data_IF_542220858483
#
_entry.id   IF_542220858483
#
_cell.length_a   1.000
_cell.length_b   1.000
_cell.length_c   1.000
_cell.angle_alpha   90.00
_cell.angle_beta   90.00
_cell.angle_gamma   90.00
#
_symmetry.space_group_name_H-M   'P 1'
#
loop_
_entity.id
_entity.type
_entity.pdbx_description
1 polymer ?
#
# COMPACT_ATOMS: atom_id res chain seq x y z
N UNK A 1 17.25 3.60 -20.46
CA UNK A 1 18.23 4.23 -19.90
C UNK A 1 18.96 3.30 -19.39
N UNK A 2 18.80 3.10 -18.02
CA UNK A 2 19.54 2.08 -16.95
C UNK A 2 19.94 0.78 -17.23
N UNK A 3 19.81 0.36 -17.53
CA UNK A 3 19.52 -0.79 -18.65
C UNK A 3 20.43 -0.95 -19.86
N UNK A 4 20.16 0.31 -20.82
CA UNK A 4 20.91 0.16 -21.99
C UNK A 4 22.33 0.59 -21.64
N UNK A 5 22.70 2.00 -20.63
CA UNK A 5 24.38 2.30 -20.34
C UNK A 5 24.72 1.34 -19.14
N UNK A 6 23.79 0.07 -19.29
CA UNK A 6 24.64 -0.66 -18.13
C UNK A 6 24.64 -0.53 -16.75
N UNK A 7 24.28 0.39 -16.41
CA UNK A 7 24.37 0.98 -14.44
C UNK A 7 23.78 0.48 -13.66
N UNK A 8 22.78 -1.20 -14.52
CA UNK A 8 21.93 -1.46 -13.23
C UNK A 8 22.60 -2.63 -12.63
N UNK A 9 24.49 -2.65 -12.76
CA UNK A 9 25.26 -3.06 -11.80
C UNK A 9 25.74 -2.70 -10.53
N UNK A 10 25.52 -1.02 -11.16
CA UNK A 10 26.20 0.08 -9.96
C UNK A 10 25.20 0.92 -9.11
N UNK A 11 23.39 0.19 -9.87
CA UNK A 11 22.38 1.04 -8.86
C UNK A 11 21.89 0.16 -8.47
N UNK A 12 20.79 0.18 -6.89
CA UNK A 12 19.82 -0.22 -6.91
C UNK A 12 18.42 0.75 -7.02
N UNK A 13 17.34 -0.02 -7.82
CA UNK A 13 16.12 0.45 -7.97
C UNK A 13 14.95 0.06 -7.18
N UNK A 14 14.34 0.40 -6.09
CA UNK A 14 13.45 0.15 -5.88
C UNK A 14 11.79 0.50 -6.02
N UNK A 15 11.43 -0.57 -6.65
CA UNK A 15 9.68 -0.69 -7.32
C UNK A 15 8.17 -0.97 -5.82
N UNK A 16 8.22 0.19 -5.08
CA UNK A 16 7.36 0.53 -4.33
C UNK A 16 5.77 -0.09 -4.87
N UNK A 17 5.28 -1.25 -3.84
CA UNK A 17 4.01 -1.48 -4.14
C UNK A 17 3.03 -0.47 -3.10
N UNK A 18 2.19 -0.72 -2.77
CA UNK A 18 1.25 0.48 -2.33
C UNK A 18 1.44 0.52 -0.49
N UNK A 19 2.43 1.57 -0.47
CA UNK A 19 2.92 2.13 0.67
C UNK A 19 1.94 3.13 1.35
N UNK A 20 1.51 2.45 2.83
CA UNK A 20 1.10 2.92 3.98
C UNK A 20 1.22 3.44 5.35
N UNK A 21 1.09 4.11 5.74
CA UNK A 21 1.56 4.67 7.23
C UNK A 21 1.82 5.72 7.66
N UNK A 22 1.98 6.45 8.91
CA UNK A 22 2.24 7.77 9.29
C UNK A 22 2.98 8.68 8.61
N UNK A 23 2.43 10.09 8.59
CA UNK A 23 3.51 11.03 8.14
C UNK A 23 3.36 10.84 6.21
N UNK A 24 2.28 10.36 6.04
CA UNK A 24 1.61 10.38 4.53
C UNK A 24 0.18 11.55 4.20
N UNK A 25 0.46 12.55 5.62
CA UNK A 25 -0.69 13.19 5.90
C UNK A 25 -0.83 14.65 4.67
N UNK A 26 0.51 14.93 4.12
CA UNK A 26 0.49 15.68 3.02
C UNK A 26 0.47 15.33 1.97
N UNK A 27 -0.36 14.03 0.99
CA UNK A 27 -0.80 13.71 0.41
C UNK A 27 -2.01 14.47 -0.44
N UNK A 28 -3.01 14.77 0.56
CA UNK A 28 -4.60 14.93 0.08
C UNK A 28 -4.75 13.93 -0.51
N UNK A 29 -5.95 14.12 -1.29
CA UNK A 29 -6.41 12.77 -2.13
C UNK A 29 -5.44 11.74 -2.56
N UNK A 30 -4.19 11.66 -2.39
CA UNK A 30 -3.22 10.75 -2.74
C UNK A 30 -2.56 10.02 -1.40
N UNK A 31 -3.63 10.54 -0.47
CA UNK A 31 -3.22 9.42 0.83
C UNK A 31 -4.28 8.09 0.57
N UNK A 32 -3.72 7.16 1.42
CA UNK A 32 -3.42 5.66 1.30
C UNK A 32 -4.76 5.33 1.87
N UNK A 33 -5.61 4.36 1.35
CA UNK A 33 -6.92 4.41 1.93
C UNK A 33 -6.90 4.12 3.22
N UNK A 34 -5.69 3.01 3.99
CA UNK A 34 -5.67 3.13 5.37
C UNK A 34 -6.10 4.68 5.89
N UNK A 35 -5.44 5.54 5.58
CA UNK A 35 -5.95 6.58 6.27
C UNK A 35 -6.93 7.39 6.19
N UNK A 36 -7.26 7.74 4.65
CA UNK A 36 -8.66 7.77 3.90
C UNK A 36 -9.92 7.22 4.81
N UNK A 37 -9.95 5.94 5.11
CA UNK A 37 -10.53 4.91 5.81
C UNK A 37 -10.41 5.37 7.20
N UNK A 38 -9.14 5.27 8.08
CA UNK A 38 -9.20 5.73 9.35
C UNK A 38 -10.36 6.99 9.88
N UNK A 39 -9.97 7.87 8.48
CA UNK A 39 -10.77 9.77 8.60
C UNK A 39 -12.12 9.21 8.66
N UNK A 40 -12.57 8.74 7.52
CA UNK A 40 -14.05 8.46 7.29
C UNK A 40 -15.18 7.53 8.25
N UNK A 41 -13.94 6.86 8.87
CA UNK A 41 -14.65 5.80 9.85
C UNK A 41 -14.93 6.28 11.19
N UNK A 42 -13.81 7.24 11.51
CA UNK A 42 -13.92 8.17 12.49
C UNK A 42 -14.88 9.61 12.21
N UNK A 43 -14.95 10.07 11.57
CA UNK A 43 -15.76 10.94 11.41
C UNK A 43 -17.41 10.82 10.92
N UNK A 44 -17.15 9.20 10.23
CA UNK A 44 -18.88 9.49 9.35
C UNK A 44 -19.29 7.98 10.08
N UNK A 45 -18.31 7.32 10.71
CA UNK A 45 -18.89 6.09 10.93
C UNK A 45 -18.72 4.77 9.94
N UNK A 46 -19.12 5.14 8.71
CA UNK A 46 -18.94 4.53 7.38
C UNK A 46 -17.67 4.20 6.62
N UNK A 47 -17.08 3.49 6.13
CA UNK A 47 -16.17 3.60 4.62
C UNK A 47 -16.70 3.20 3.71
N UNK A 48 -16.46 4.01 2.55
CA UNK A 48 -16.88 4.30 1.29
C UNK A 48 -15.91 3.15 0.29
N UNK A 49 -15.76 2.08 -0.10
CA UNK A 49 -15.12 2.08 -1.10
C UNK A 49 -15.85 1.83 -2.49
N UNK A 50 -15.03 1.94 -3.67
CA UNK A 50 -15.51 1.87 -4.85
C UNK A 50 -16.46 0.34 -5.27
N UNK A 51 -17.62 0.47 -6.05
CA UNK A 51 -18.06 -0.72 -7.31
C UNK A 51 -16.87 -1.38 -8.04
N UNK A 52 -17.33 -2.45 -8.20
CA UNK A 52 -16.22 -3.04 -9.30
C UNK A 52 -16.78 -2.59 -10.91
N UNK A 53 -16.15 -2.07 -11.39
CA UNK A 53 -16.27 -2.09 -12.99
C UNK A 53 -16.23 -3.48 -13.98
N UNK A 54 -15.58 -4.35 -13.33
CA UNK A 54 -14.95 -5.86 -13.76
C UNK A 54 -16.31 -7.06 -13.33
N UNK A 55 -16.50 -7.63 -14.51
CA UNK A 55 -17.65 -8.61 -14.56
C UNK A 55 -15.86 -9.90 -13.54
N UNK A 56 -16.46 -11.06 -12.71
CA UNK A 56 -15.98 -11.49 -11.99
C UNK A 56 -14.90 -10.93 -11.30
N UNK A 57 -15.26 -9.41 -10.45
CA UNK A 57 -14.50 -8.67 -9.45
C UNK A 57 -15.70 -8.02 -8.37
N UNK A 58 -15.90 -8.81 -6.94
CA UNK A 58 -17.31 -8.20 -6.43
C UNK A 58 -16.99 -6.89 -5.92
N UNK A 59 -17.81 -5.91 -5.30
CA UNK A 59 -17.32 -4.89 -5.11
C UNK A 59 -16.57 -4.76 -3.64
N UNK A 60 -15.35 -4.22 -4.05
CA UNK A 60 -14.24 -4.53 -3.07
C UNK A 60 -13.38 -5.10 -3.29
N UNK A 61 -13.64 -6.37 -4.16
CA UNK A 61 -12.64 -7.40 -4.59
C UNK A 61 -11.47 -7.10 -5.38
N UNK A 62 -11.02 -5.61 -5.33
CA UNK A 62 -9.88 -5.61 -5.96
C UNK A 62 -8.94 -5.90 -5.21
N UNK A 63 -7.72 -5.92 -5.71
CA UNK A 63 -6.34 -6.28 -4.88
C UNK A 63 -5.46 -6.10 -4.77
N UNK A 64 -4.55 -5.40 -3.48
CA UNK A 64 -3.37 -5.02 -3.80
C UNK A 64 -2.51 -5.52 -2.60
N UNK A 65 -1.15 -5.33 -3.36
CA UNK A 65 -0.25 -5.66 -2.30
C UNK A 65 0.23 -4.44 -1.50
N UNK A 66 -0.19 -4.42 -0.44
CA UNK A 66 0.29 -3.37 0.74
C UNK A 66 1.11 -3.40 1.42
N UNK A 67 2.66 -2.66 1.44
CA UNK A 67 3.23 -2.48 2.48
C UNK A 67 3.31 -1.23 3.66
N UNK A 68 3.88 -1.29 4.22
CA UNK A 68 3.68 -0.55 6.37
C UNK A 68 4.90 0.16 5.54
N UNK A 69 5.19 1.35 6.04
CA UNK A 69 6.13 2.39 5.77
C UNK A 69 7.30 1.85 6.52
N UNK A 70 7.11 1.35 7.76
CA UNK A 70 8.66 0.64 8.37
C UNK A 70 9.10 -0.36 7.60
N UNK A 71 8.43 -1.11 6.83
CA UNK A 71 8.99 -2.40 6.76
C UNK A 71 9.59 -1.68 4.78
N UNK A 72 9.00 -0.89 4.20
CA UNK A 72 9.57 -0.04 3.47
C UNK A 72 11.14 0.38 3.70
N UNK A 73 10.99 0.85 5.01
CA UNK A 73 12.05 1.57 5.01
C UNK A 73 13.49 0.85 5.55
N UNK A 74 12.76 -0.45 6.04
CA UNK A 74 13.88 -1.40 6.50
C UNK A 74 14.78 -2.16 5.20
N UNK A 75 13.95 -2.79 4.07
CA UNK A 75 13.88 -2.67 3.17
C UNK A 75 14.94 -1.74 2.17
N UNK A 76 14.86 -0.31 2.26
CA UNK A 76 15.58 0.35 1.67
C UNK A 76 16.74 0.10 2.40
N UNK A 77 17.03 0.46 3.54
CA UNK A 77 18.17 0.49 4.53
C UNK A 77 18.94 -0.76 4.41
N UNK A 78 18.02 -1.92 3.53
CA UNK A 78 18.93 -2.91 3.58
C UNK A 78 19.86 -2.84 2.17
N UNK A 79 19.01 -2.31 1.30
CA UNK A 79 20.20 -2.07 0.13
C UNK A 79 21.46 -1.13 0.23
N UNK A 80 20.76 -0.18 1.26
CA UNK A 80 22.19 1.14 1.71
C UNK A 80 23.20 0.26 2.48
N UNK A 81 22.70 -0.80 3.09
CA UNK A 81 24.00 -1.69 4.08
C UNK A 81 24.56 -2.87 2.87
N UNK A 82 24.30 -3.02 2.08
CA UNK A 82 24.85 -4.13 1.52
C UNK A 82 25.11 -3.29 -0.28
N UNK A 83 26.46 -2.70 -0.27
CA UNK A 83 26.91 -1.88 -1.58
C UNK A 83 27.08 -3.20 -2.85
N UNK A 84 27.10 -4.47 -2.33
CA UNK A 84 27.40 -5.79 -3.26
C UNK A 84 25.85 -5.80 -3.92
N UNK A 85 25.18 -5.08 -3.62
CA UNK A 85 24.15 -5.83 -4.38
C UNK A 85 23.31 -4.86 -5.24
N UNK A 86 23.34 -4.84 -6.65
CA UNK A 86 22.86 -4.13 -7.24
C UNK A 86 21.43 -4.99 -8.33
N UNK A 87 20.83 -3.66 -8.72
CA UNK A 87 19.68 -4.33 -9.64
C UNK A 87 18.07 -3.21 -9.62
N UNK A 88 16.83 -4.35 -10.04
CA UNK A 88 16.19 -3.16 -9.56
C UNK A 88 15.07 -4.61 -8.83
N UNK A 89 14.52 -4.63 -7.73
CA UNK A 89 13.66 -5.09 -6.64
C UNK A 89 11.83 -4.67 -6.99
N UNK A 90 11.38 -5.37 -6.47
CA UNK A 90 10.28 -5.32 -6.35
C UNK A 90 9.87 -5.38 -4.88
N UNK A 91 9.39 -4.11 -4.02
CA UNK A 91 8.86 -4.03 -2.80
C UNK A 91 7.65 -4.16 -2.62
N UNK A 92 7.16 -4.71 -1.74
CA UNK A 92 6.14 -5.75 -1.26
C UNK A 92 6.03 -6.36 -0.01
N UNK A 93 4.84 -6.66 0.03
CA UNK A 93 4.80 -7.55 1.43
C UNK A 93 4.42 -9.21 1.07
N UNK A 94 4.69 -9.16 -0.36
CA UNK A 94 4.22 -10.21 -0.95
C UNK A 94 2.94 -10.97 -0.81
N UNK A 95 1.88 -10.55 -0.26
CA UNK A 95 0.79 -10.78 -0.11
C UNK A 95 -0.41 -9.91 -0.62
N UNK A 96 -1.25 -10.54 -1.66
CA UNK A 96 -2.41 -9.59 -1.90
C UNK A 96 -3.58 -9.62 -1.07
N UNK A 97 -4.06 -8.64 -1.24
CA UNK A 97 -5.40 -8.28 0.19
C UNK A 97 -6.17 -7.23 -0.64
N UNK A 98 -7.50 -7.63 -0.43
CA UNK A 98 -8.51 -6.87 -1.04
C UNK A 98 -9.15 -5.32 -0.57
N UNK A 99 -9.70 -5.04 -0.42
CA UNK A 99 -10.24 -3.68 -0.35
C UNK A 99 -11.25 -4.20 0.75
N UNK A 100 -11.85 -5.49 0.63
CA UNK A 100 -13.18 -5.27 2.25
C UNK A 100 -12.21 -5.76 2.97
N UNK A 101 -10.98 -6.45 2.76
CA UNK A 101 -10.24 -7.10 4.08
C UNK A 101 -9.41 -5.73 5.07
N UNK A 102 -8.94 -4.88 3.91
CA UNK A 102 -8.46 -3.56 4.33
C UNK A 102 -9.32 -2.77 5.00
N UNK A 103 -10.57 -2.99 5.00
CA UNK A 103 -11.67 -1.86 5.26
C UNK A 103 -12.43 -2.65 7.10
N UNK A 104 -11.90 -3.74 6.83
CA UNK A 104 -12.58 -4.68 7.72
C UNK A 104 -11.54 -4.52 9.00
N UNK A 105 -9.95 -4.74 8.63
CA UNK A 105 -8.88 -4.18 9.13
C UNK A 105 -8.92 -3.14 10.00
N UNK A 106 -9.52 -1.97 9.51
CA UNK A 106 -9.49 -0.33 10.06
C UNK A 106 -10.42 -0.38 11.00
N UNK A 107 -11.90 -1.15 10.47
CA UNK A 107 -12.87 -1.12 11.68
C UNK A 107 -12.25 -1.21 13.04
N UNK A 108 -12.03 -3.11 13.00
CA UNK A 108 -11.10 -3.57 13.66
C UNK A 108 -10.07 -3.27 14.44
N UNK A 109 -9.43 -2.09 13.70
CA UNK A 109 -8.48 -1.94 14.77
C UNK A 109 -8.70 0.06 15.37
N UNK A 110 -10.03 0.36 15.28
CA UNK A 110 -10.39 1.12 15.60
C UNK A 110 -11.68 0.79 16.96
N UNK A 111 -11.85 -0.45 16.99
CA UNK A 111 -12.81 -1.38 17.93
C UNK A 111 -14.52 -1.07 17.93
N UNK A 112 -14.35 -0.93 16.25
CA UNK A 112 -16.11 -0.49 15.31
C UNK A 112 -16.29 -1.44 14.76
N UNK A 113 -17.85 -1.83 14.60
CA UNK A 113 -18.98 -2.45 13.76
C UNK A 113 -18.47 -2.30 12.33
N UNK A 114 -17.89 -3.05 11.42
CA UNK A 114 -17.83 -2.94 10.12
C UNK A 114 -19.02 -2.47 9.59
N UNK A 115 -18.59 -0.99 8.84
CA UNK A 115 -19.68 -0.35 7.91
C UNK A 115 -19.56 -0.02 6.60
N UNK A 116 -19.32 -1.05 5.64
CA UNK A 116 -18.75 -0.52 4.24
C UNK A 116 -19.87 -0.37 3.14
N UNK A 117 -19.90 0.79 2.81
CA UNK A 117 -20.68 0.96 1.15
C UNK A 117 -19.64 1.13 0.14
N UNK A 118 -20.20 1.07 -0.90
CA UNK A 118 -19.75 1.06 -2.57
C UNK A 118 -20.79 2.18 -3.63
#
# INVERSE_FOLDING_TARGET
WAKEVGALKDIVGLKYFNVFGPNEYHKGDMQSMVRKGFLQVRDAGVLNLFKSYKSGYGDGGQERDFLYVRDAVAMTLFFLEHEDVAGIYNVGSGRARNWNDLASAVFKAMDKKVDIKY
#
